data_IF_524374535102
#
_entry.id   IF_524374535102
#
_cell.length_a   1.000
_cell.length_b   1.000
_cell.length_c   1.000
_cell.angle_alpha   90.00
_cell.angle_beta   90.00
_cell.angle_gamma   90.00
#
_symmetry.space_group_name_H-M   'P 1'
#
loop_
_entity.id
_entity.type
_entity.pdbx_description
1 polymer ?
#
# COMPACT_ATOMS: atom_id res chain seq x y z
N UNK A 1 -7.31 33.24 4.63
CA UNK A 1 -8.10 32.33 6.02
C UNK A 1 -8.99 31.31 5.44
N UNK A 2 -10.49 31.56 4.31
CA UNK A 2 -11.32 30.46 4.41
C UNK A 2 -10.62 29.42 3.57
N UNK A 3 -9.46 29.07 3.05
CA UNK A 3 -8.79 28.05 2.26
C UNK A 3 -8.56 26.86 3.62
N UNK A 4 -8.18 27.32 4.86
CA UNK A 4 -7.89 27.21 6.13
C UNK A 4 -9.13 26.09 6.82
N UNK A 5 -10.34 26.91 6.46
CA UNK A 5 -11.62 26.87 7.16
C UNK A 5 -12.51 25.48 6.23
N UNK A 6 -11.81 25.37 4.81
CA UNK A 6 -12.23 24.51 3.80
C UNK A 6 -11.69 23.32 4.22
N UNK A 7 -10.66 23.09 4.27
CA UNK A 7 -9.30 22.23 4.29
C UNK A 7 -9.66 21.52 5.43
N UNK A 8 -9.53 22.42 6.69
CA UNK A 8 -9.66 22.03 8.16
C UNK A 8 -11.25 20.74 8.56
N UNK A 9 -11.69 20.89 8.02
CA UNK A 9 -12.77 19.75 8.45
C UNK A 9 -12.67 18.57 7.43
N UNK A 10 -12.01 18.37 6.75
CA UNK A 10 -11.59 16.78 5.92
C UNK A 10 -10.33 16.51 6.47
N UNK A 11 -9.48 17.55 6.90
CA UNK A 11 -8.01 16.55 7.55
C UNK A 11 -8.53 16.34 9.07
N UNK A 12 -9.27 16.95 9.61
CA UNK A 12 -10.10 16.49 10.99
C UNK A 12 -10.48 14.97 10.73
N UNK A 13 -11.25 15.03 10.09
CA UNK A 13 -12.13 14.00 9.31
C UNK A 13 -10.67 12.61 9.58
N UNK A 14 -9.66 12.92 8.52
CA UNK A 14 -9.25 12.03 8.31
C UNK A 14 -7.74 11.76 9.54
N UNK A 15 -7.91 12.67 10.55
CA UNK A 15 -6.99 12.22 11.57
C UNK A 15 -7.46 11.73 12.47
N UNK A 16 -8.81 11.82 12.81
CA UNK A 16 -10.20 11.03 13.46
C UNK A 16 -10.33 9.88 13.63
N UNK A 17 -10.31 9.51 11.79
CA UNK A 17 -10.53 8.17 11.37
C UNK A 17 -9.26 7.13 11.41
N UNK A 18 -7.76 8.17 10.90
CA UNK A 18 -6.59 7.15 11.20
C UNK A 18 -6.56 7.33 12.81
N UNK A 19 -6.30 8.04 13.89
CA UNK A 19 -6.42 7.73 15.10
C UNK A 19 -7.38 6.30 15.50
N UNK A 20 -8.65 6.87 15.35
CA UNK A 20 -9.61 5.51 15.70
C UNK A 20 -9.41 4.49 15.24
N UNK A 21 -9.19 3.98 14.07
CA UNK A 21 -8.36 2.74 13.08
C UNK A 21 -6.66 2.59 14.04
N UNK A 22 -6.48 3.50 14.24
CA UNK A 22 -5.06 2.84 14.82
C UNK A 22 -5.09 2.59 16.52
N UNK A 23 -6.28 3.02 17.10
CA UNK A 23 -6.81 2.27 18.33
C UNK A 23 -7.09 0.78 18.02
N UNK A 24 -8.06 1.43 17.18
CA UNK A 24 -8.85 0.07 16.83
C UNK A 24 -7.90 -1.49 16.40
N UNK A 25 -6.48 -1.21 15.62
CA UNK A 25 -5.75 -1.72 15.45
C UNK A 25 -4.67 -2.41 16.79
N UNK A 26 -4.43 -1.53 17.88
CA UNK A 26 -4.09 -1.98 18.92
C UNK A 26 -4.64 -2.94 19.39
N UNK A 27 -6.13 -2.88 19.40
CA UNK A 27 -6.83 -3.82 19.96
C UNK A 27 -6.46 -5.37 19.24
N UNK A 28 -6.59 -5.12 17.71
CA UNK A 28 -6.23 -6.65 17.25
C UNK A 28 -5.20 -6.12 16.20
N UNK A 29 -4.26 -6.36 17.15
CA UNK A 29 -2.82 -6.53 16.36
C UNK A 29 -2.72 -7.18 15.54
N UNK A 30 -3.11 -8.34 15.06
CA UNK A 30 -3.31 -8.85 14.22
C UNK A 30 -3.90 -8.45 12.77
N UNK A 31 -4.79 -7.72 12.65
CA UNK A 31 -5.05 -6.49 11.47
C UNK A 31 -4.71 -5.94 11.27
N UNK A 32 -3.66 -4.85 12.20
CA UNK A 32 -3.04 -3.67 12.21
C UNK A 32 -4.37 -2.32 11.98
N UNK A 33 -3.95 -1.08 12.10
CA UNK A 33 -4.19 -0.02 12.03
C UNK A 33 -4.72 0.32 10.54
N UNK A 34 -3.76 0.28 9.68
CA UNK A 34 -3.99 0.60 8.53
C UNK A 34 -5.16 -0.33 7.94
N UNK A 35 -5.76 -1.27 8.16
CA UNK A 35 -6.53 -2.13 7.60
C UNK A 35 -8.08 -1.84 7.88
N UNK A 36 -8.38 -1.55 9.30
CA UNK A 36 -9.26 -0.78 9.74
C UNK A 36 -9.75 0.16 9.34
N UNK A 37 -8.78 1.14 9.32
CA UNK A 37 -8.60 2.32 8.71
C UNK A 37 -9.44 2.86 6.93
N UNK A 38 -8.91 1.16 5.97
CA UNK A 38 -9.67 1.41 5.15
C UNK A 38 -11.24 0.17 5.13
N UNK A 39 -11.51 0.01 6.29
CA UNK A 39 -12.77 -0.92 6.75
C UNK A 39 -14.00 -0.17 6.47
N UNK A 40 -13.42 0.77 7.99
CA UNK A 40 -13.89 2.38 7.91
C UNK A 40 -13.84 3.14 6.58
N UNK A 41 -13.01 3.54 6.09
CA UNK A 41 -13.19 4.72 5.14
C UNK A 41 -14.23 3.78 3.83
N UNK A 42 -14.31 2.12 3.89
CA UNK A 42 -15.13 2.09 2.36
C UNK A 42 -16.87 1.80 3.28
N UNK A 43 -16.45 1.12 4.31
CA UNK A 43 -18.02 1.55 5.30
C UNK A 43 -18.56 2.68 5.60
N UNK A 44 -18.06 3.79 5.86
CA UNK A 44 -18.64 5.07 5.41
C UNK A 44 -19.06 5.83 4.20
N UNK A 45 -17.84 5.28 3.31
CA UNK A 45 -18.90 5.84 1.57
C UNK A 45 -19.96 4.88 1.40
N UNK A 46 -20.11 3.95 1.54
CA UNK A 46 -20.78 2.89 1.10
C UNK A 46 -22.61 3.77 1.84
N UNK A 47 -22.08 4.12 3.08
CA UNK A 47 -23.46 4.03 4.12
C UNK A 47 -23.64 5.30 4.06
N UNK A 48 -23.18 6.47 4.48
CA UNK A 48 -23.57 7.93 4.64
C UNK A 48 -23.26 8.29 3.39
N UNK A 49 -21.93 8.60 3.11
CA UNK A 49 -21.22 8.74 1.65
C UNK A 49 -20.89 10.17 2.25
N UNK A 50 -19.13 10.64 2.01
CA UNK A 50 -18.67 11.68 2.51
C UNK A 50 -19.35 13.54 1.97
N UNK A 51 -19.67 14.14 2.72
CA UNK A 51 -20.00 15.36 1.87
C UNK A 51 -18.74 16.36 1.41
N UNK A 52 -19.57 17.05 0.16
CA UNK A 52 -18.23 17.69 -0.63
C UNK A 52 -17.63 18.38 0.27
N UNK A 53 -17.43 19.07 1.13
CA UNK A 53 -16.72 19.81 1.86
C UNK A 53 -15.65 19.22 2.66
N UNK A 54 -15.90 17.38 2.81
CA UNK A 54 -14.61 17.16 3.06
C UNK A 54 -13.36 16.64 2.56
N UNK A 55 -14.41 16.40 0.55
CA UNK A 55 -13.77 16.01 -0.46
C UNK A 55 -11.56 17.29 -0.30
N UNK A 56 -12.28 18.30 -0.09
CA UNK A 56 -10.53 18.79 -0.14
C UNK A 56 -9.69 18.61 1.06
N UNK A 57 -10.20 18.73 1.95
CA UNK A 57 -9.00 18.01 3.15
C UNK A 57 -8.63 16.73 3.50
N UNK A 58 -9.47 15.43 2.29
CA UNK A 58 -8.60 14.50 2.23
C UNK A 58 -7.87 14.61 1.01
N UNK A 59 -8.14 15.04 0.41
CA UNK A 59 -7.14 15.06 -1.09
C UNK A 59 -5.57 16.10 -0.77
N UNK A 60 -5.89 17.11 0.05
CA UNK A 60 -4.60 17.29 0.80
C UNK A 60 -3.86 16.35 1.32
N UNK A 61 -4.15 15.67 2.10
CA UNK A 61 -3.77 14.85 3.01
C UNK A 61 -2.99 13.33 2.22
N UNK A 62 -4.03 13.61 1.21
CA UNK A 62 -3.48 12.35 0.20
C UNK A 62 -2.02 12.86 -0.81
N UNK A 63 -2.41 14.52 -0.95
CA UNK A 63 -1.05 14.81 -2.10
C UNK A 63 -0.30 15.15 -0.78
N UNK A 64 -0.15 16.15 -0.14
CA UNK A 64 0.82 16.99 0.33
C UNK A 64 0.91 15.97 1.98
N UNK A 65 0.77 15.58 2.47
CA UNK A 65 1.03 15.09 3.27
C UNK A 65 1.73 13.58 3.43
N UNK A 66 1.22 12.66 2.61
CA UNK A 66 1.62 11.96 2.23
C UNK A 66 3.29 12.08 1.18
N UNK A 67 3.54 13.50 0.98
CA UNK A 67 4.77 13.66 -0.14
C UNK A 67 5.63 13.99 0.95
N UNK A 68 5.18 15.14 1.99
CA UNK A 68 5.87 15.18 3.27
C UNK A 68 6.29 14.37 4.20
N UNK A 69 5.57 13.49 4.16
CA UNK A 69 6.50 12.07 4.90
C UNK A 69 6.81 11.03 4.11
N UNK A 70 7.12 11.36 2.57
CA UNK A 70 7.64 10.43 1.82
C UNK A 70 9.26 11.26 2.08
N UNK A 71 9.43 12.80 2.00
CA UNK A 71 10.72 13.17 2.36
C UNK A 71 11.17 13.14 3.55
N UNK A 72 10.57 13.12 4.88
CA UNK A 72 11.16 12.47 5.94
C UNK A 72 11.73 11.44 6.31
N UNK A 73 10.40 10.40 5.65
CA UNK A 73 11.49 9.25 5.51
C UNK A 73 13.05 9.06 5.03
N UNK A 74 12.77 9.38 3.65
CA UNK A 74 14.46 9.79 3.09
C UNK A 74 15.48 10.17 3.92
N UNK A 75 14.71 11.26 4.39
CA UNK A 75 15.98 11.86 5.65
C UNK A 75 16.29 11.01 6.70
N UNK A 76 15.81 10.00 6.96
CA UNK A 76 15.68 9.09 8.13
C UNK A 76 16.53 7.74 7.86
N UNK A 77 16.87 7.54 6.71
CA UNK A 77 17.91 6.35 6.34
C UNK A 77 19.18 7.30 5.42
N UNK A 78 19.93 6.25 6.36
CA UNK A 78 21.32 6.40 5.81
C UNK A 78 22.06 6.14 4.43
N UNK A 79 22.65 7.42 4.05
CA UNK A 79 22.78 7.21 2.60
C UNK A 79 23.72 5.74 2.39
N UNK A 80 24.42 5.32 3.66
CA UNK A 80 25.41 4.29 3.25
C UNK A 80 24.54 3.04 3.62
N UNK A 81 24.04 3.33 4.50
CA UNK A 81 22.62 1.79 4.37
C UNK A 81 22.10 1.71 2.75
N UNK A 82 21.80 3.08 2.54
CA UNK A 82 20.85 2.99 1.01
C UNK A 82 21.97 2.11 0.03
N UNK A 83 23.43 2.21 -0.38
CA UNK A 83 23.92 2.26 -1.01
C UNK A 83 24.48 0.67 -1.27
N UNK A 84 25.20 0.15 0.19
CA UNK A 84 24.42 -1.37 0.84
C UNK A 84 23.88 -2.28 0.35
N UNK A 85 23.11 -1.59 0.67
CA UNK A 85 21.57 -2.81 0.78
C UNK A 85 21.13 -2.50 -0.65
N UNK A 86 20.77 -1.33 -1.38
CA UNK A 86 20.86 -1.24 -2.95
C UNK A 86 21.48 -2.24 -3.82
N UNK A 87 22.93 -2.42 -3.41
CA UNK A 87 23.61 -3.35 -4.04
C UNK A 87 23.54 -4.61 -4.64
N UNK A 88 23.05 -5.33 -2.59
CA UNK A 88 22.96 -6.80 -2.90
C UNK A 88 21.37 -7.16 -2.99
N UNK A 89 20.41 -6.58 -3.04
CA UNK A 89 19.17 -6.82 -3.29
C UNK A 89 18.78 -6.03 -4.94
N UNK A 90 19.13 -5.63 -5.62
CA UNK A 90 19.51 -5.06 -6.89
C UNK A 90 18.61 -5.83 -7.78
N UNK A 91 19.38 -7.13 -8.29
CA UNK A 91 19.08 -7.92 -9.22
C UNK A 91 17.52 -8.55 -9.01
N UNK A 92 17.11 -9.17 -7.77
CA UNK A 92 15.94 -9.47 -7.37
C UNK A 92 14.89 -8.61 -7.38
N UNK A 93 15.22 -7.41 -6.74
CA UNK A 93 14.17 -6.17 -7.32
C UNK A 93 14.27 -6.05 -8.33
N UNK A 94 14.90 -6.20 -9.42
CA UNK A 94 14.61 -6.02 -11.00
C UNK A 94 13.59 -6.65 -11.63
N UNK A 95 13.85 -8.09 -10.92
CA UNK A 95 13.07 -9.28 -11.11
C UNK A 95 11.63 -8.84 -11.29
N UNK A 96 11.50 -8.91 -9.82
CA UNK A 96 9.71 -8.68 -9.50
C UNK A 96 9.40 -7.58 -10.02
N UNK A 97 10.07 -6.32 -10.45
CA UNK A 97 9.62 -5.34 -10.79
C UNK A 97 9.44 -5.34 -12.14
N UNK A 98 10.37 -5.78 -12.90
CA UNK A 98 9.92 -6.01 -14.45
C UNK A 98 8.68 -6.86 -14.87
N UNK A 99 8.66 -8.67 -13.90
CA UNK A 99 7.62 -9.24 -13.90
C UNK A 99 6.03 -8.57 -13.51
N UNK A 100 6.02 -7.17 -12.60
CA UNK A 100 4.82 -6.68 -12.42
C UNK A 100 4.46 -5.72 -13.14
N UNK A 101 5.30 -4.89 -14.20
CA UNK A 101 5.06 -4.19 -15.31
C UNK A 101 4.37 -4.92 -16.11
N UNK A 102 5.12 -6.03 -16.44
CA UNK A 102 5.07 -6.70 -17.60
C UNK A 102 3.41 -7.15 -16.95
N UNK A 103 3.05 -7.63 -15.87
CA UNK A 103 1.58 -7.92 -15.39
C UNK A 103 0.93 -7.50 -15.55
N UNK A 104 0.85 -6.09 -15.03
CA UNK A 104 0.49 -4.70 -15.39
C UNK A 104 0.09 -4.72 -16.84
N UNK A 105 0.82 -4.42 -17.71
CA UNK A 105 0.72 -4.01 -19.19
C UNK A 105 0.04 -5.49 -19.53
N UNK A 106 0.42 -6.95 -19.53
CA UNK A 106 -0.53 -7.79 -19.97
C UNK A 106 -1.75 -7.85 -19.97
N UNK A 107 -2.05 -7.67 -18.39
CA UNK A 107 -3.51 -7.28 -17.91
C UNK A 107 -4.33 -6.48 -18.28
N UNK A 108 -3.62 -4.88 -18.32
CA UNK A 108 -4.34 -3.88 -18.50
C UNK A 108 -4.47 -4.01 -20.41
N UNK A 109 -3.41 -4.31 -20.76
CA UNK A 109 -4.22 -4.47 -22.49
C UNK A 109 -4.81 -5.62 -22.56
N UNK A 110 -5.14 -6.47 -21.91
CA UNK A 110 -6.63 -7.33 -22.54
C UNK A 110 -8.31 -6.59 -22.01
N UNK A 111 -7.50 -6.00 -20.83
CA UNK A 111 -8.96 -5.02 -19.87
C UNK A 111 -9.02 -3.58 -20.88
N UNK A 112 -8.35 -3.48 -21.94
CA UNK A 112 -8.33 -1.95 -22.99
C UNK A 112 -8.16 -1.08 -21.56
N UNK A 113 -7.31 -0.53 -20.55
CA UNK A 113 -6.92 0.25 -19.65
C UNK A 113 -6.19 1.03 -20.41
N UNK A 114 -5.92 2.55 -20.32
CA UNK A 114 -5.22 3.27 -20.62
C UNK A 114 -4.16 3.17 -20.13
N UNK A 115 -2.87 3.83 -20.98
CA UNK A 115 -1.20 3.67 -20.89
C UNK A 115 -0.71 3.83 -19.42
N UNK A 116 -1.12 5.47 -19.36
CA UNK A 116 -1.00 6.16 -17.89
C UNK A 116 -1.68 5.29 -16.84
N UNK A 117 -2.54 4.46 -16.62
CA UNK A 117 -3.25 4.23 -15.42
C UNK A 117 -2.62 2.79 -15.58
N UNK A 118 -2.13 2.32 -16.71
CA UNK A 118 -1.46 0.63 -16.55
C UNK A 118 0.25 1.21 -16.18
N UNK A 119 0.80 2.14 -16.27
CA UNK A 119 2.13 2.65 -16.01
C UNK A 119 1.70 2.93 -14.63
N UNK A 120 1.41 3.61 -13.79
CA UNK A 120 0.86 3.71 -12.19
C UNK A 120 -0.07 2.12 -11.73
N UNK A 121 -0.35 1.35 -12.01
CA UNK A 121 -0.91 0.20 -11.54
C UNK A 121 0.78 -0.48 -11.17
N UNK A 122 1.43 -0.70 -12.73
CA UNK A 122 2.69 -1.07 -12.36
C UNK A 122 4.21 -0.77 -11.64
N UNK A 123 3.92 0.69 -11.75
CA UNK A 123 4.90 1.06 -10.82
C UNK A 123 4.47 1.15 -9.14
N UNK A 124 2.77 1.13 -8.85
CA UNK A 124 3.10 0.79 -7.37
C UNK A 124 2.84 -0.45 -7.12
N UNK A 125 2.33 -1.41 -7.86
CA UNK A 125 2.86 -3.06 -7.53
C UNK A 125 4.03 -3.17 -7.33
N UNK A 126 4.75 -2.67 -8.20
CA UNK A 126 6.19 -3.43 -8.00
C UNK A 126 7.22 -2.43 -6.78
N UNK A 127 6.93 -1.49 -6.66
CA UNK A 127 7.59 -0.60 -5.58
C UNK A 127 7.30 -0.44 -4.77
N UNK A 128 6.08 -0.82 -4.57
CA UNK A 128 5.47 -1.18 -3.11
C UNK A 128 4.72 0.49 -2.53
N UNK A 129 3.35 0.83 -2.90
CA UNK A 129 2.37 1.22 -3.15
C UNK A 129 2.01 3.02 -3.74
N UNK A 130 1.28 3.54 -2.71
CA UNK A 130 0.85 4.75 -3.35
C UNK A 130 1.87 5.76 -3.57
N UNK A 131 3.40 5.54 -2.77
CA UNK A 131 4.16 6.45 -2.78
C UNK A 131 4.99 6.24 -4.14
N UNK A 132 4.95 5.01 -4.82
CA UNK A 132 5.49 4.80 -6.18
C UNK A 132 4.67 5.49 -7.22
N UNK A 133 3.16 5.84 -6.93
CA UNK A 133 2.54 6.76 -7.71
C UNK A 133 2.60 7.99 -7.58
N UNK A 134 2.74 8.15 -6.63
CA UNK A 134 2.93 9.72 -6.13
C UNK A 134 4.02 10.05 -6.81
N UNK A 135 5.10 10.03 -7.15
CA UNK A 135 6.56 10.22 -7.53
C UNK A 135 6.56 9.94 -8.71
N UNK A 136 5.64 8.82 -9.78
CA UNK A 136 5.64 8.81 -11.57
C UNK A 136 4.56 9.52 -11.66
N UNK A 137 3.39 9.53 -10.88
CA UNK A 137 2.29 10.70 -11.61
C UNK A 137 2.94 12.05 -12.47
N UNK A 138 3.57 12.85 -11.59
CA UNK A 138 3.80 14.17 -12.47
C UNK A 138 5.19 14.31 -13.23
N UNK A 139 5.15 13.02 -13.86
CA UNK A 139 6.60 12.48 -14.22
C UNK A 139 5.95 12.28 -16.20
N UNK A 140 4.62 11.43 -15.68
CA UNK A 140 3.53 10.94 -16.80
C UNK A 140 2.46 12.08 -17.17
N UNK A 141 2.33 12.99 -16.21
CA UNK A 141 1.37 13.84 -16.44
C UNK A 141 0.15 13.59 -16.22
N UNK A 142 -0.48 12.51 -15.32
CA UNK A 142 -1.30 11.39 -14.87
C UNK A 142 -2.31 12.42 -14.41
N UNK A 143 -3.71 12.21 -15.01
CA UNK A 143 -4.97 12.94 -13.92
C UNK A 143 -5.36 12.24 -13.17
N UNK A 144 -5.76 13.41 -12.08
CA UNK A 144 -6.01 12.92 -10.54
C UNK A 144 -6.63 11.94 -10.60
N UNK A 145 -8.01 11.31 -11.81
CA UNK A 145 -8.43 10.24 -11.47
C UNK A 145 -8.47 9.08 -11.98
N UNK A 146 -6.98 8.97 -12.77
CA UNK A 146 -6.39 7.95 -12.94
C UNK A 146 -5.46 7.78 -11.68
N UNK A 147 -5.00 8.49 -11.36
CA UNK A 147 -4.00 8.35 -9.94
C UNK A 147 -4.99 7.98 -8.55
N UNK A 148 -6.22 7.93 -8.71
CA UNK A 148 -6.97 7.65 -7.98
C UNK A 148 -7.69 6.18 -7.99
N UNK A 149 -7.52 6.12 -9.29
CA UNK A 149 -8.03 4.61 -9.95
C UNK A 149 -6.86 3.87 -9.12
N UNK A 150 -5.88 4.17 -9.45
CA UNK A 150 -4.40 3.32 -9.37
C UNK A 150 -4.54 2.88 -7.94
N UNK A 151 -4.52 4.43 -7.02
CA UNK A 151 -4.41 3.81 -5.98
C UNK A 151 -5.47 3.19 -5.20
N UNK A 152 -6.41 3.35 -5.51
CA UNK A 152 -7.97 2.06 -5.32
C UNK A 152 -7.00 0.72 -5.82
N UNK A 153 -7.02 0.61 -7.10
CA UNK A 153 -6.95 -0.93 -7.40
C UNK A 153 -5.67 -1.61 -6.72
N UNK A 154 -4.53 -0.96 -6.33
CA UNK A 154 -3.67 -1.55 -5.79
C UNK A 154 -4.19 -1.81 -4.11
N UNK A 155 -4.94 -1.18 -3.70
CA UNK A 155 -5.96 -1.07 -2.31
C UNK A 155 -6.74 -2.09 -2.38
N UNK A 156 -7.64 -2.54 -3.06
CA UNK A 156 -8.37 -3.71 -3.11
C UNK A 156 -7.42 -4.97 -3.40
N UNK A 157 -6.32 -4.83 -4.47
CA UNK A 157 -5.71 -6.77 -4.38
C UNK A 157 -4.72 -6.84 -3.17
N UNK A 158 -4.71 -5.69 -2.48
CA UNK A 158 -3.89 -5.81 -1.29
C UNK A 158 -5.15 -6.27 -0.24
N UNK A 159 -6.08 -5.76 -0.17
CA UNK A 159 -6.87 -6.33 0.59
C UNK A 159 -7.35 -7.95 0.31
N UNK A 160 -7.25 -8.32 -0.88
CA UNK A 160 -7.93 -9.50 -1.51
C UNK A 160 -6.24 -9.96 -1.12
N UNK A 161 -5.44 -9.73 -0.74
CA UNK A 161 -4.22 -10.70 -0.57
C UNK A 161 -4.06 -11.23 0.66
N UNK A 162 -4.69 -10.09 1.30
CA UNK A 162 -4.37 -10.20 3.23
C UNK A 162 -5.67 -11.30 3.30
N UNK A 163 -6.90 -11.54 2.80
CA UNK A 163 -7.82 -12.20 2.82
C UNK A 163 -7.26 -13.56 2.03
N UNK A 164 -6.94 -13.71 1.16
CA UNK A 164 -7.19 -15.09 0.48
C UNK A 164 -5.62 -15.55 0.59
N UNK A 165 -4.90 -14.91 0.72
CA UNK A 165 -3.23 -16.22 1.12
C UNK A 165 -3.58 -16.59 2.61
N UNK A 166 -3.46 -16.26 3.22
CA UNK A 166 -3.47 -16.87 4.80
C UNK A 166 -4.85 -18.22 4.38
N UNK A 167 -6.08 -17.43 4.48
CA UNK A 167 -7.16 -18.80 3.66
C UNK A 167 -6.47 -19.63 2.99
N UNK A 168 -6.02 -19.26 1.47
CA UNK A 168 -5.34 -20.69 0.24
C UNK A 168 -4.42 -21.19 1.68
N UNK A 169 -3.30 -20.42 2.25
CA UNK A 169 -2.20 -21.45 3.04
C UNK A 169 -2.68 -22.42 3.87
N UNK A 170 -3.53 -22.43 4.64
CA UNK A 170 -4.40 -23.15 5.04
C UNK A 170 -5.08 -24.28 4.39
N UNK A 171 -5.75 -23.71 3.66
CA UNK A 171 -5.89 -25.10 2.30
C UNK A 171 -4.81 -26.10 1.78
N UNK A 172 -3.72 -25.06 1.76
CA UNK A 172 -2.41 -26.38 1.49
C UNK A 172 -1.83 -26.98 2.44
N UNK A 173 -2.15 -26.51 3.46
CA UNK A 173 -2.14 -27.35 5.17
C UNK A 173 -0.71 -26.55 5.11
N UNK A 174 0.25 -25.38 4.65
CA UNK A 174 1.04 -25.05 4.37
C UNK A 174 1.90 -24.81 6.33
N UNK A 175 3.35 -25.19 6.25
CA UNK A 175 3.65 -25.02 7.96
C UNK A 175 4.12 -23.28 7.78
N UNK A 176 4.32 -22.83 9.12
CA UNK A 176 4.22 -21.07 9.30
C UNK A 176 5.67 -20.85 8.41
N UNK A 177 6.71 -21.40 7.86
CA UNK A 177 7.80 -21.15 7.29
C UNK A 177 7.46 -21.03 5.82
N UNK A 178 6.83 -21.62 5.70
CA UNK A 178 6.48 -21.77 3.90
C UNK A 178 5.31 -20.85 3.57
N UNK A 179 4.25 -20.61 4.58
CA UNK A 179 3.30 -19.53 4.24
C UNK A 179 3.98 -18.25 4.38
N UNK A 180 4.97 -17.85 5.37
CA UNK A 180 5.96 -16.89 5.28
C UNK A 180 6.96 -16.81 4.34
N UNK A 181 7.55 -17.42 3.59
CA UNK A 181 7.97 -17.24 2.46
C UNK A 181 7.20 -17.09 1.51
N UNK A 182 6.48 -17.25 0.97
CA UNK A 182 5.10 -17.67 0.47
C UNK A 182 4.66 -15.61 0.08
N UNK A 183 4.79 -15.64 1.31
CA UNK A 183 3.57 -14.54 1.77
C UNK A 183 4.53 -13.01 1.46
N UNK A 184 6.10 -13.38 2.07
CA UNK A 184 7.09 -12.11 1.98
C UNK A 184 7.56 -12.12 0.22
N UNK A 185 7.74 -13.14 -0.41
CA UNK A 185 7.76 -13.03 -1.51
C UNK A 185 6.71 -12.19 -2.82
N UNK A 186 5.56 -13.05 -2.42
CA UNK A 186 4.48 -12.71 -3.33
C UNK A 186 3.39 -11.24 -3.41
N UNK A 187 3.83 -11.24 -1.62
CA UNK A 187 3.00 -9.61 -1.65
C UNK A 187 3.79 -8.60 -2.18
N UNK A 188 3.58 -7.69 -2.53
CA UNK A 188 4.67 -6.41 -3.04
C UNK A 188 4.33 -5.69 -2.10
N UNK A 189 3.48 -5.59 -1.70
CA UNK A 189 3.39 -4.33 -0.14
C UNK A 189 3.28 -4.83 1.20
N UNK A 190 4.45 -4.05 1.81
CA UNK A 190 5.22 -4.34 3.01
C UNK A 190 4.29 -4.35 4.04
N UNK A 191 3.24 -3.17 4.00
CA UNK A 191 2.30 -3.39 4.97
C UNK A 191 1.07 -4.55 4.85
N UNK A 192 0.86 -5.09 3.94
CA UNK A 192 -0.09 -6.07 3.43
C UNK A 192 0.44 -7.36 3.84
N UNK A 193 1.92 -7.68 3.10
CA UNK A 193 2.61 -9.00 4.02
C UNK A 193 2.71 -8.86 5.48
N UNK A 194 3.00 -8.04 5.90
CA UNK A 194 2.64 -8.20 7.79
C UNK A 194 1.59 -8.65 8.34
N UNK A 195 0.34 -8.01 7.40
CA UNK A 195 -1.17 -8.26 7.95
C UNK A 195 -1.03 -9.72 7.73
N UNK A 196 -0.96 -10.16 6.50
CA UNK A 196 -1.21 -11.25 5.61
C UNK A 196 -0.53 -12.75 6.66
N UNK A 197 0.91 -12.25 6.96
CA UNK A 197 1.52 -13.26 7.74
C UNK A 197 0.67 -13.30 9.45
N UNK A 198 0.59 -12.13 9.83
CA UNK A 198 0.06 -12.41 11.64
C UNK A 198 -1.23 -13.02 11.19
N UNK A 199 -1.60 -12.85 10.04
CA UNK A 199 -3.27 -13.87 10.15
C UNK A 199 -2.92 -15.09 9.89
N UNK A 200 -2.11 -15.50 9.71
CA UNK A 200 -2.23 -17.02 9.70
C UNK A 200 -1.11 -17.59 10.29
N UNK A 201 -0.29 -16.98 11.30
CA UNK A 201 0.13 -17.28 12.39
C UNK A 201 1.45 -16.19 13.01
N UNK A 202 1.47 -15.64 14.34
CA UNK A 202 2.77 -15.05 14.68
C UNK A 202 4.18 -15.49 14.37
N UNK A 203 4.12 -16.97 14.06
CA UNK A 203 5.80 -17.53 13.84
C UNK A 203 5.71 -16.78 12.18
N UNK A 204 4.51 -17.12 10.90
CA UNK A 204 4.81 -17.17 9.78
C UNK A 204 4.34 -15.39 9.45
N UNK A 205 4.05 -14.61 10.47
CA UNK A 205 4.03 -12.99 10.76
C UNK A 205 5.77 -12.74 10.55
N UNK A 206 6.47 -13.25 11.95
CA UNK A 206 7.92 -13.23 12.26
C UNK A 206 8.52 -13.76 10.67
N UNK A 207 8.27 -14.98 10.21
CA UNK A 207 9.77 -15.39 8.80
C UNK A 207 8.71 -14.31 7.95
N UNK A 208 7.76 -14.24 7.44
CA UNK A 208 7.11 -13.11 6.47
C UNK A 208 7.64 -11.90 6.50
N UNK A 209 7.85 -11.13 7.52
CA UNK A 209 8.68 -9.61 7.92
C UNK A 209 9.78 -9.80 7.46
N UNK A 210 10.83 -10.84 8.32
CA UNK A 210 11.90 -11.02 7.88
C UNK A 210 12.06 -11.74 6.07
N UNK A 211 11.61 -12.08 5.33
CA UNK A 211 12.02 -12.37 4.09
C UNK A 211 11.52 -11.26 3.42
N UNK A 212 10.67 -10.49 3.27
CA UNK A 212 10.94 -9.01 3.12
C UNK A 212 11.66 -7.88 3.09
N UNK A 213 12.05 -8.08 4.41
CA UNK A 213 13.35 -7.14 4.88
C UNK A 213 14.39 -7.61 4.40
N UNK A 214 14.49 -8.61 4.00
CA UNK A 214 16.06 -9.36 3.64
C UNK A 214 16.00 -8.99 2.00
N UNK A 215 15.18 -8.36 1.12
CA UNK A 215 14.59 -8.28 0.03
C UNK A 215 15.39 -6.60 -0.08
N UNK A 216 14.93 -6.07 1.00
CA UNK A 216 16.02 -4.64 1.08
C UNK A 216 16.93 -4.69 2.53
N UNK A 217 17.53 -5.59 2.25
CA UNK A 217 19.07 -5.88 2.58
C UNK A 217 20.38 -6.19 1.84
#
# INVERSE_FOLDING_TARGET
>A
MKWLQRSGSGVLFVVVLALFSTWLGSLMPVIGGPVFGILLDVMINNTVGKPKCFQAGIQFSSKNVLHWSIIALGCGLSLTQVWQTGSESFSLKMVSLAASFLAAYGFGRLLNIPDRLKTLIGAGTGICGGSAIAAVSPIIEAEEIEIAYAISTIFLFNIAAVLLFPSLGHWFNMSDEAFGLLAGTAINDTSSVVAAGYIYSNDAGNYATIVKDSQYR
#
